data_IF_885351958482
#
_entry.id   IF_885351958482
#
_cell.length_a   1.000
_cell.length_b   1.000
_cell.length_c   1.000
_cell.angle_alpha   90.00
_cell.angle_beta   90.00
_cell.angle_gamma   90.00
#
_symmetry.space_group_name_H-M   'P 1'
#
loop_
_entity.id
_entity.type
_entity.pdbx_description
1 polymer ?
#
# COMPACT_ATOMS: atom_id res chain seq x y z
N UNK A 1 -3.91 4.16 -28.46
CA UNK A 1 -3.05 3.62 -27.08
C UNK A 1 -3.80 4.18 -26.17
N UNK A 2 -4.32 3.37 -25.08
CA UNK A 2 -5.27 4.02 -23.80
C UNK A 2 -5.17 2.43 -23.03
N UNK A 3 -3.97 2.18 -22.57
CA UNK A 3 -3.74 1.08 -22.07
C UNK A 3 -2.83 1.95 -21.01
N UNK A 4 -2.46 1.18 -19.75
CA UNK A 4 -1.84 1.40 -18.25
C UNK A 4 -2.09 2.74 -17.95
N UNK A 5 -2.65 2.68 -16.60
CA UNK A 5 -2.73 3.87 -15.32
C UNK A 5 -3.56 2.97 -14.36
N UNK A 6 -4.47 1.75 -14.44
CA UNK A 6 -4.84 0.56 -13.80
C UNK A 6 -3.79 0.13 -12.83
N UNK A 7 -2.99 -0.17 -13.44
CA UNK A 7 -1.48 -1.36 -13.34
C UNK A 7 -0.53 -0.76 -12.15
N UNK A 8 -0.70 0.55 -11.72
CA UNK A 8 0.10 0.69 -10.90
C UNK A 8 -0.23 0.42 -9.10
N UNK A 9 -1.34 0.63 -9.28
CA UNK A 9 -1.87 0.79 -7.78
C UNK A 9 -2.41 -1.04 -7.30
N UNK A 10 -2.09 -1.48 -8.38
CA UNK A 10 -3.00 -3.27 -8.17
C UNK A 10 -1.38 -3.99 -8.15
N UNK A 11 -0.26 -3.57 -8.79
CA UNK A 11 1.50 -4.43 -8.95
C UNK A 11 2.30 -3.31 -7.49
N UNK A 12 1.45 -2.14 -6.98
CA UNK A 12 2.36 -1.90 -5.54
C UNK A 12 1.77 -2.93 -5.09
N UNK A 13 0.34 -3.29 -4.49
CA UNK A 13 0.15 -3.90 -3.57
C UNK A 13 0.41 -5.01 -3.50
N UNK A 14 0.06 -5.74 -4.41
CA UNK A 14 1.21 -7.21 -4.74
C UNK A 14 2.20 -7.30 -4.34
N UNK A 15 3.28 -6.49 -4.92
CA UNK A 15 4.82 -6.59 -4.80
C UNK A 15 5.42 -5.86 -3.06
N UNK A 16 4.13 -4.73 -2.47
CA UNK A 16 4.07 -4.67 -1.21
C UNK A 16 4.15 -5.84 -0.11
N UNK A 17 2.73 -6.83 -0.58
CA UNK A 17 2.03 -7.63 -0.31
C UNK A 17 3.49 -8.87 -0.29
N UNK A 18 3.82 -9.37 -1.39
CA UNK A 18 5.12 -10.42 -1.01
C UNK A 18 6.02 -9.63 -0.32
N UNK A 19 6.78 -8.69 -0.73
CA UNK A 19 8.05 -8.02 0.36
C UNK A 19 7.89 -7.98 1.46
N UNK A 20 6.90 -7.55 2.49
CA UNK A 20 6.60 -7.66 3.52
C UNK A 20 5.77 -8.76 4.11
N UNK A 21 5.33 -10.33 3.33
CA UNK A 21 4.68 -11.11 3.96
C UNK A 21 5.56 -11.89 5.00
N UNK A 22 6.77 -11.78 5.06
CA UNK A 22 7.47 -12.24 6.19
C UNK A 22 7.74 -11.26 7.20
N UNK A 23 7.76 -9.95 7.33
CA UNK A 23 7.72 -9.08 8.30
C UNK A 23 6.95 -9.61 9.27
N UNK A 24 7.69 -9.39 10.36
CA UNK A 24 6.90 -9.87 11.71
C UNK A 24 6.01 -8.14 12.10
N UNK A 25 4.39 -8.35 11.95
CA UNK A 25 3.61 -7.42 12.68
C UNK A 25 3.49 -7.69 14.01
N UNK A 26 3.18 -6.68 15.15
CA UNK A 26 2.70 -5.27 14.83
C UNK A 26 4.27 -4.36 14.29
N UNK A 27 4.35 -3.61 12.82
CA UNK A 27 5.44 -2.98 12.60
C UNK A 27 5.12 -1.70 12.52
N UNK A 28 5.94 -0.40 12.62
CA UNK A 28 6.07 0.12 12.02
C UNK A 28 6.09 1.16 11.03
N UNK A 29 5.87 2.41 10.12
CA UNK A 29 6.27 2.88 9.05
C UNK A 29 7.59 2.49 8.82
N UNK A 30 8.52 3.51 9.87
CA UNK A 30 9.96 3.20 9.47
C UNK A 30 10.63 2.04 9.58
N UNK A 31 10.03 0.61 10.30
CA UNK A 31 10.31 -0.96 10.19
C UNK A 31 9.67 -1.04 8.58
N UNK A 32 8.35 -0.70 8.27
CA UNK A 32 8.34 -1.49 7.22
C UNK A 32 8.93 -0.96 5.97
N UNK A 33 9.08 0.81 6.16
CA UNK A 33 9.93 1.07 4.92
C UNK A 33 11.66 0.78 4.59
N UNK A 34 12.20 0.50 6.38
CA UNK A 34 13.36 0.05 6.50
C UNK A 34 13.54 -1.79 5.57
N UNK A 35 12.58 -2.38 5.82
CA UNK A 35 12.79 -4.00 5.00
C UNK A 35 12.37 -3.47 3.68
N UNK A 36 11.45 -3.12 3.58
CA UNK A 36 11.15 -3.12 1.69
C UNK A 36 12.41 -2.08 1.01
N UNK A 37 13.06 -1.16 0.98
CA UNK A 37 14.80 -0.65 1.44
C UNK A 37 15.77 -2.48 1.07
N UNK A 38 15.66 -3.27 1.87
CA UNK A 38 16.25 -4.46 2.15
C UNK A 38 16.07 -5.29 1.08
N UNK A 39 14.56 -5.14 0.99
CA UNK A 39 13.94 -6.10 -0.49
C UNK A 39 14.71 -5.54 -1.80
N UNK A 40 15.01 -4.63 -1.69
CA UNK A 40 15.03 -3.69 -2.83
C UNK A 40 13.82 -3.66 -3.67
N UNK A 41 13.17 -2.44 -3.40
CA UNK A 41 11.86 -2.47 -3.91
C UNK A 41 11.57 -1.09 -4.15
N UNK A 42 11.42 -0.61 -5.38
CA UNK A 42 11.51 0.58 -6.12
C UNK A 42 11.02 1.77 -5.24
N UNK A 43 11.91 2.81 -6.26
CA UNK A 43 11.71 4.56 -5.01
C UNK A 43 10.06 4.49 -5.08
N UNK A 44 9.60 4.34 -6.43
CA UNK A 44 7.92 4.34 -5.98
C UNK A 44 7.13 3.87 -5.01
N UNK A 45 7.63 2.41 -4.56
CA UNK A 45 6.90 1.89 -3.47
C UNK A 45 7.29 2.21 -2.57
N UNK A 46 8.90 2.66 -2.28
CA UNK A 46 9.02 3.41 -1.13
C UNK A 46 8.63 4.47 -0.82
N UNK A 47 8.69 5.33 -1.88
CA UNK A 47 8.31 7.22 -1.76
C UNK A 47 6.39 6.67 -1.05
N UNK A 48 5.36 5.93 -1.39
CA UNK A 48 4.34 5.52 -0.86
C UNK A 48 4.19 4.58 0.10
N UNK A 49 5.30 3.79 0.74
CA UNK A 49 5.64 3.55 2.03
C UNK A 49 5.87 4.42 2.66
N UNK A 50 6.83 5.66 2.80
CA UNK A 50 7.44 6.52 3.48
C UNK A 50 5.99 7.90 3.23
N UNK A 51 5.01 7.99 2.42
CA UNK A 51 3.74 8.97 2.77
C UNK A 51 2.73 8.43 3.89
N UNK A 52 2.72 7.04 4.24
CA UNK A 52 2.09 6.37 5.44
C UNK A 52 2.11 7.19 6.50
N UNK A 53 1.17 7.53 7.63
CA UNK A 53 1.03 8.21 8.59
C UNK A 53 2.39 7.11 9.61
N UNK A 54 3.01 7.70 10.39
CA UNK A 54 3.70 7.29 11.58
C UNK A 54 2.50 6.56 12.61
N UNK A 55 2.62 5.65 11.97
CA UNK A 55 1.97 4.30 13.15
C UNK A 55 1.82 3.19 13.47
N UNK A 56 1.49 2.03 13.89
CA UNK A 56 1.82 1.23 13.74
C UNK A 56 0.71 0.43 13.30
N UNK A 57 1.10 -0.44 12.25
CA UNK A 57 0.21 -1.31 11.67
C UNK A 57 -0.07 -2.76 12.43
N UNK A 58 -0.97 -3.28 12.73
CA UNK A 58 -0.93 -4.61 13.73
C UNK A 58 -1.11 -5.70 12.98
N UNK A 59 -1.11 -5.54 11.16
CA UNK A 59 -0.97 -6.75 10.56
C UNK A 59 -1.10 -5.96 8.36
N UNK A 60 -0.36 -6.72 7.87
CA UNK A 60 0.08 -6.69 6.64
C UNK A 60 -1.15 -6.30 5.83
N UNK A 61 -2.31 -6.86 5.98
CA UNK A 61 -3.65 -6.41 5.29
C UNK A 61 -4.40 -5.02 5.41
N UNK A 62 -3.75 -4.09 6.61
CA UNK A 62 -4.01 -2.95 6.78
C UNK A 62 -2.98 -2.46 6.39
N UNK A 63 -1.71 -2.27 6.18
CA UNK A 63 -0.80 -1.54 5.06
C UNK A 63 -1.26 -1.61 3.69
N UNK A 64 -1.59 -2.99 2.82
CA UNK A 64 -2.48 -3.54 1.49
C UNK A 64 -3.46 -2.28 1.43
N UNK A 65 -4.84 -2.40 2.13
CA UNK A 65 -5.49 -1.10 2.38
C UNK A 65 -5.14 0.04 2.05
N UNK A 66 -4.26 0.52 2.95
CA UNK A 66 -3.85 2.08 2.95
C UNK A 66 -3.10 2.34 1.44
N UNK A 67 -2.30 1.34 0.90
CA UNK A 67 -1.35 1.41 -0.16
C UNK A 67 -2.75 1.59 -1.19
N UNK A 68 -3.45 0.41 -1.39
CA UNK A 68 -4.18 0.55 -2.34
C UNK A 68 -5.86 1.71 -2.21
N UNK A 69 -5.65 2.12 -1.06
CA UNK A 69 -7.15 2.60 -0.77
C UNK A 69 -6.34 3.95 -0.90
N UNK A 70 -5.69 4.47 -0.93
CA UNK A 70 -4.93 6.40 -0.82
C UNK A 70 -5.55 7.14 -1.99
N UNK A 71 -6.28 5.92 -2.78
CA UNK A 71 -7.44 6.84 -4.19
C UNK A 71 -8.30 7.04 -3.71
N UNK A 72 -9.02 6.84 -2.59
CA UNK A 72 -10.43 7.20 -2.17
C UNK A 72 -10.57 8.26 -1.35
N UNK A 73 -10.61 9.58 -1.47
CA UNK A 73 -11.26 11.04 -0.87
C UNK A 73 -12.64 10.90 -1.90
N UNK A 74 -13.51 10.18 -1.56
CA UNK A 74 -14.89 10.08 -1.96
C UNK A 74 -15.00 9.21 -2.77
N UNK A 75 -16.05 8.21 -3.30
CA UNK A 75 -17.48 7.90 -2.76
C UNK A 75 -17.57 6.75 -2.45
N UNK A 76 -19.18 6.79 -1.29
CA UNK A 76 -19.53 5.77 -0.72
C UNK A 76 -20.63 5.50 -2.36
N UNK A 77 -20.44 4.08 -3.04
CA UNK A 77 -21.73 3.79 -3.81
C UNK A 77 -22.58 4.48 -3.25
N UNK A 78 -23.23 5.61 -4.53
CA UNK A 78 -24.53 6.18 -4.71
C UNK A 78 -25.50 5.28 -4.91
N UNK A 79 -26.07 4.57 -3.75
CA UNK A 79 -27.41 3.21 -3.67
C UNK A 79 -28.35 4.43 -4.42
N UNK A 80 -28.10 3.78 -5.75
CA UNK A 80 -29.66 4.24 -6.62
C UNK A 80 -30.94 4.02 -5.65
N UNK A 81 -31.78 4.40 -4.86
CA UNK A 81 -32.88 4.36 -4.38
C UNK A 81 -33.75 4.89 -5.58
N UNK A 82 -33.91 3.39 -6.28
CA UNK A 82 -35.52 3.45 -7.07
C UNK A 82 -36.28 4.24 -7.32
#
# INVERSE_FOLDING_TARGET
MNADHQHYGNELSGTIGQALADLDFPANTATIVAHARQQGLDESIIDALEALPDQIFEELRLLLDFVAGGTRNETPPSEGGQ
#
